data_IF_567366146025
#
_entry.id   IF_567366146025
#
_cell.length_a   1.000
_cell.length_b   1.000
_cell.length_c   1.000
_cell.angle_alpha   90.00
_cell.angle_beta   90.00
_cell.angle_gamma   90.00
#
_symmetry.space_group_name_H-M   'P 1'
#
loop_
_entity.id
_entity.type
_entity.pdbx_description
1 polymer ?
#
# COMPACT_ATOMS: atom_id res chain seq x y z
N UNK A 1 0.17 -22.72 31.27
CA UNK A 1 -1.03 -22.91 32.54
C UNK A 1 -1.61 -21.25 32.01
N UNK A 2 -2.94 -21.69 31.76
CA UNK A 2 -3.79 -19.95 31.71
C UNK A 2 -3.16 -18.88 32.98
N UNK A 3 -3.16 -17.75 32.31
CA UNK A 3 -3.22 -16.70 33.59
C UNK A 3 -4.15 -16.63 34.09
N UNK A 4 -5.12 -16.81 33.65
CA UNK A 4 -6.84 -16.39 34.23
C UNK A 4 -7.41 -18.03 34.16
N UNK A 5 -8.73 -17.87 34.64
CA UNK A 5 -9.41 -18.55 34.65
C UNK A 5 -10.92 -18.74 33.65
N UNK A 6 -10.91 -17.50 33.57
CA UNK A 6 -12.33 -16.93 32.60
C UNK A 6 -12.36 -17.58 31.27
N UNK A 7 -13.42 -17.90 31.35
CA UNK A 7 -13.88 -18.79 29.80
C UNK A 7 -15.09 -17.86 29.06
N UNK A 8 -15.42 -17.73 27.84
CA UNK A 8 -16.38 -17.48 26.87
C UNK A 8 -16.81 -17.76 25.64
N UNK A 9 -18.05 -17.99 25.64
CA UNK A 9 -18.62 -18.30 24.43
C UNK A 9 -18.74 -17.29 23.21
N UNK A 10 -18.28 -17.98 22.28
CA UNK A 10 -17.85 -16.84 21.16
C UNK A 10 -19.14 -17.15 19.76
N UNK A 11 -19.72 -15.97 19.22
CA UNK A 11 -21.02 -15.92 18.73
C UNK A 11 -20.34 -15.59 17.29
N UNK A 12 -21.16 -15.70 16.39
CA UNK A 12 -20.97 -14.48 14.76
C UNK A 12 -21.96 -13.14 14.93
N UNK A 13 -21.74 -12.81 13.58
CA UNK A 13 -21.96 -11.80 13.75
C UNK A 13 -23.94 -11.16 13.42
N UNK A 14 -24.54 -12.84 13.46
CA UNK A 14 -26.10 -13.22 13.42
C UNK A 14 -26.31 -13.83 14.98
N UNK A 15 -25.64 -13.94 15.89
CA UNK A 15 -26.08 -14.69 17.05
C UNK A 15 -25.75 -16.26 17.12
N UNK A 16 -25.51 -16.62 16.10
CA UNK A 16 -25.41 -18.32 16.48
C UNK A 16 -23.52 -18.32 17.31
N UNK A 17 -23.60 -19.43 17.64
CA UNK A 17 -22.34 -20.06 18.48
C UNK A 17 -21.39 -20.16 17.49
N UNK A 18 -20.32 -20.51 17.84
CA UNK A 18 -19.22 -20.43 17.00
C UNK A 18 -18.62 -21.30 17.84
N UNK A 19 -18.41 -21.21 18.99
CA UNK A 19 -17.46 -22.13 19.89
C UNK A 19 -17.77 -21.87 21.31
N UNK A 20 -17.97 -22.74 22.26
CA UNK A 20 -18.21 -22.74 23.80
C UNK A 20 -16.49 -22.60 24.81
N UNK A 21 -16.67 -22.41 25.88
CA UNK A 21 -15.80 -22.30 26.88
C UNK A 21 -14.19 -22.34 26.56
N UNK A 22 -14.36 -21.26 25.88
CA UNK A 22 -12.96 -21.13 24.88
C UNK A 22 -12.01 -19.42 26.14
N UNK A 23 -10.55 -20.26 26.47
CA UNK A 23 -10.23 -19.48 27.30
C UNK A 23 -10.12 -17.90 26.81
N UNK A 24 -10.47 -16.78 27.75
CA UNK A 24 -10.71 -14.93 27.85
C UNK A 24 -8.89 -14.88 27.14
N UNK A 25 -7.80 -15.44 27.44
CA UNK A 25 -6.58 -15.16 26.52
C UNK A 25 -6.47 -15.34 25.21
N UNK A 26 -7.26 -16.87 24.79
CA UNK A 26 -7.68 -17.20 22.74
C UNK A 26 -8.10 -16.09 22.29
N UNK A 27 -7.96 -14.75 22.57
CA UNK A 27 -8.78 -13.57 21.88
C UNK A 27 -7.96 -12.24 22.44
N UNK A 28 -6.86 -12.80 22.93
CA UNK A 28 -5.65 -11.97 23.45
C UNK A 28 -4.56 -11.00 22.10
N UNK A 29 -4.72 -10.09 21.34
CA UNK A 29 -3.53 -9.99 20.58
C UNK A 29 -2.43 -10.70 20.77
N UNK A 30 -1.77 -11.03 21.90
CA UNK A 30 -1.02 -11.86 22.00
C UNK A 30 -0.38 -12.87 21.92
N UNK A 31 -1.83 -13.42 21.76
CA UNK A 31 -1.50 -15.16 21.46
C UNK A 31 -2.73 -15.63 20.44
N UNK A 32 -3.91 -14.81 19.85
CA UNK A 32 -4.79 -14.98 18.32
C UNK A 32 -3.97 -14.70 17.11
N UNK A 33 -3.94 -15.57 16.52
CA UNK A 33 -3.24 -15.56 15.39
C UNK A 33 -3.47 -14.33 14.24
N UNK A 34 -5.10 -14.70 14.11
CA UNK A 34 -5.88 -13.84 13.81
C UNK A 34 -5.97 -12.24 13.83
N UNK A 35 -5.67 -11.97 14.91
CA UNK A 35 -5.46 -10.56 15.73
C UNK A 35 -3.85 -10.58 15.32
N UNK A 36 -2.91 -11.02 15.13
CA UNK A 36 -1.63 -10.78 14.78
C UNK A 36 -1.52 -10.55 13.20
N UNK A 37 -2.28 -11.45 12.58
CA UNK A 37 -2.15 -11.50 10.66
C UNK A 37 -3.23 -10.02 10.59
N UNK A 38 -4.26 -9.64 11.03
CA UNK A 38 -4.80 -8.25 10.67
C UNK A 38 -3.77 -7.09 10.84
N UNK A 39 -3.34 -7.09 12.31
CA UNK A 39 -2.40 -6.21 12.85
C UNK A 39 -1.03 -6.15 11.96
N UNK A 40 -0.52 -7.18 10.75
CA UNK A 40 0.53 -7.29 10.58
C UNK A 40 0.34 -6.97 8.99
N UNK A 41 -1.02 -7.32 8.55
CA UNK A 41 -2.03 -6.36 7.43
C UNK A 41 -2.11 -4.86 7.03
N UNK A 42 -2.43 -4.75 7.68
CA UNK A 42 -2.59 -3.32 8.45
C UNK A 42 -1.69 -2.71 8.22
N UNK A 43 -0.02 -2.94 9.02
CA UNK A 43 0.94 -2.07 8.27
C UNK A 43 1.73 -2.30 7.37
N UNK A 44 1.07 -3.24 6.45
CA UNK A 44 2.13 -3.93 5.10
C UNK A 44 1.31 -3.46 3.85
N UNK A 45 0.15 -3.54 4.05
CA UNK A 45 -1.16 -2.69 3.10
C UNK A 45 -0.85 -1.07 2.98
N UNK A 46 -0.93 -1.34 1.19
CA UNK A 46 -0.69 0.06 0.79
C UNK A 46 -2.00 0.09 -0.03
N UNK A 47 -2.75 1.34 -0.32
CA UNK A 47 -3.60 1.38 -1.54
C UNK A 47 -3.14 2.51 -2.55
N UNK A 48 -2.90 2.38 -3.62
CA UNK A 48 -2.24 2.72 -4.77
C UNK A 48 -3.35 3.39 -5.64
N UNK A 49 -3.37 4.53 -5.78
CA UNK A 49 -4.51 5.17 -7.03
C UNK A 49 -3.77 5.66 -8.00
N UNK A 50 -3.79 4.49 -9.69
CA UNK A 50 -3.69 4.68 -10.86
C UNK A 50 -3.67 5.65 -11.09
N UNK A 51 -5.22 5.69 -11.49
CA UNK A 51 -6.22 6.46 -12.11
C UNK A 51 -5.74 8.69 -11.50
N UNK A 52 -5.80 8.36 -10.35
CA UNK A 52 -5.41 9.80 -9.53
C UNK A 52 -4.07 10.20 -10.01
N UNK A 53 -3.37 9.40 -9.73
CA UNK A 53 -1.52 9.79 -10.51
C UNK A 53 -1.38 9.90 -12.08
N UNK A 54 -2.57 9.24 -12.77
CA UNK A 54 -2.21 9.51 -13.99
C UNK A 54 -2.99 10.84 -14.14
N UNK A 55 -3.90 10.97 -13.98
CA UNK A 55 -4.80 12.49 -13.55
C UNK A 55 -3.64 13.60 -13.63
N UNK A 56 -3.42 13.58 -11.78
CA UNK A 56 -2.03 14.08 -12.01
C UNK A 56 -1.17 15.21 -12.46
N UNK A 57 -0.59 13.58 -12.88
CA UNK A 57 0.56 13.87 -14.21
C UNK A 57 0.21 14.90 -15.41
N UNK A 58 -1.28 14.50 -16.00
CA UNK A 58 -1.91 15.05 -17.11
C UNK A 58 -1.97 16.27 -17.13
N UNK A 59 -2.48 16.67 -15.59
CA UNK A 59 -2.85 18.27 -15.43
C UNK A 59 -2.32 19.11 -15.07
N UNK A 60 -1.49 18.39 -14.40
CA UNK A 60 0.10 19.00 -13.66
C UNK A 60 -0.41 19.56 -12.15
N UNK A 61 -1.58 19.02 -11.61
CA UNK A 61 -1.79 18.87 -10.38
C UNK A 61 -1.39 18.12 -9.45
N UNK A 62 -0.01 18.35 -9.16
CA UNK A 62 0.16 17.61 -8.20
C UNK A 62 1.36 18.82 -6.66
N UNK A 63 1.40 17.76 -5.58
CA UNK A 63 2.03 18.70 -4.57
C UNK A 63 0.41 18.70 -3.93
N UNK A 64 -0.77 18.69 -3.66
CA UNK A 64 -1.64 18.38 -2.84
C UNK A 64 -3.08 19.44 -3.17
N UNK A 65 -3.93 19.95 -2.29
CA UNK A 65 -5.04 21.01 -2.87
C UNK A 65 -5.01 21.88 -3.46
N UNK A 66 -5.74 22.12 -4.80
CA UNK A 66 -5.03 23.66 -5.17
C UNK A 66 -3.45 23.75 -6.20
N UNK A 67 -2.85 22.92 -6.00
CA UNK A 67 -1.01 23.36 -6.53
C UNK A 67 -1.50 22.57 -7.88
N UNK A 68 -1.01 23.40 -8.75
CA UNK A 68 -0.49 22.80 -10.37
C UNK A 68 0.91 23.40 -10.70
N UNK A 69 1.34 22.75 -11.46
CA UNK A 69 2.85 23.00 -12.31
C UNK A 69 2.22 23.42 -13.63
N UNK A 70 2.00 24.89 -14.02
CA UNK A 70 1.66 24.47 -15.48
C UNK A 70 3.34 24.33 -16.48
N UNK A 71 2.97 23.77 -17.68
CA UNK A 71 4.48 23.47 -18.39
C UNK A 71 5.07 22.35 -18.27
N UNK A 72 4.44 21.36 -16.82
CA UNK A 72 4.76 20.09 -16.49
C UNK A 72 4.04 18.97 -16.69
N UNK A 73 2.63 19.06 -17.40
CA UNK A 73 2.16 18.23 -17.83
C UNK A 73 2.62 17.39 -18.79
N UNK A 74 2.34 16.17 -18.51
CA UNK A 74 2.84 14.37 -18.62
C UNK A 74 1.68 14.02 -19.37
N UNK A 75 1.11 13.20 -20.30
CA UNK A 75 0.49 12.66 -21.29
C UNK A 75 1.12 10.44 -21.32
N UNK A 76 0.43 10.09 -19.89
CA UNK A 76 0.84 8.48 -20.25
C UNK A 76 -0.04 7.60 -19.67
N UNK A 77 0.07 6.79 -20.36
CA UNK A 77 -1.16 5.66 -20.79
C UNK A 77 -0.95 4.62 -19.16
N UNK A 78 -1.12 4.85 -18.08
CA UNK A 78 -0.42 4.77 -16.48
C UNK A 78 -1.79 3.23 -16.15
N UNK A 79 -3.09 3.63 -16.25
CA UNK A 79 -4.19 2.75 -16.17
C UNK A 79 -4.13 1.57 -17.18
N UNK A 80 -3.67 2.38 -18.41
CA UNK A 80 -3.99 0.55 -19.44
C UNK A 80 -2.82 -0.06 -19.37
N UNK A 81 -1.33 0.42 -18.53
CA UNK A 81 -0.82 -0.63 -18.38
C UNK A 81 -0.26 -0.70 -17.09
N UNK A 82 -1.29 -0.97 -16.04
CA UNK A 82 -1.65 -1.23 -14.64
C UNK A 82 -0.89 -2.67 -14.58
N UNK A 83 -1.27 -3.84 -15.54
CA UNK A 83 -0.69 -5.02 -15.49
C UNK A 83 1.00 -5.31 -15.29
N UNK A 84 1.71 -4.38 -16.28
CA UNK A 84 2.86 -4.45 -16.48
C UNK A 84 3.89 -3.29 -15.60
N UNK A 85 2.99 -2.18 -14.76
CA UNK A 85 3.48 -1.77 -13.80
C UNK A 85 3.25 -2.94 -12.39
N UNK A 86 2.40 -3.13 -12.06
CA UNK A 86 1.53 -4.43 -11.06
C UNK A 86 3.56 -5.10 -10.76
N UNK A 87 3.38 -5.70 -12.14
CA UNK A 87 4.59 -7.01 -12.41
C UNK A 87 5.80 -6.56 -11.60
N UNK A 88 5.93 -5.57 -12.74
CA UNK A 88 7.54 -4.54 -12.15
C UNK A 88 7.22 -4.36 -10.68
N UNK A 89 6.49 -3.83 -9.98
CA UNK A 89 6.37 -3.42 -8.63
C UNK A 89 6.74 -4.40 -8.24
N UNK A 90 6.11 -5.50 -8.59
CA UNK A 90 6.10 -6.84 -7.33
C UNK A 90 7.75 -7.30 -7.47
N UNK A 91 8.28 -7.48 -8.88
CA UNK A 91 9.38 -7.92 -8.76
C UNK A 91 11.17 -6.99 -8.06
N UNK A 92 10.35 -5.73 -7.66
CA UNK A 92 11.19 -4.62 -6.59
C UNK A 92 10.75 -4.75 -5.32
N UNK A 93 9.78 -5.15 -4.83
CA UNK A 93 9.19 -4.93 -3.38
C UNK A 93 9.39 -6.33 -2.90
N UNK A 94 9.54 -7.29 -3.65
CA UNK A 94 9.36 -8.99 -3.12
C UNK A 94 10.70 -8.94 -3.02
N UNK A 95 11.16 -9.69 -1.63
CA UNK A 95 12.71 -10.45 -1.31
C UNK A 95 13.21 -11.41 -2.24
N UNK A 96 12.24 -12.58 -2.24
CA UNK A 96 12.55 -13.81 -2.91
C UNK A 96 11.33 -14.31 -3.46
N UNK A 97 10.85 -14.99 -4.54
CA UNK A 97 9.98 -15.41 -5.16
C UNK A 97 9.16 -16.73 -4.43
N UNK A 98 8.06 -16.17 -4.54
CA UNK A 98 7.15 -16.73 -3.29
C UNK A 98 7.28 -16.64 -2.41
N UNK A 99 7.58 -15.43 -1.49
CA UNK A 99 7.09 -14.99 -0.33
C UNK A 99 6.01 -14.41 -0.68
N UNK A 100 5.41 -13.77 0.74
CA UNK A 100 4.02 -12.83 0.95
C UNK A 100 3.91 -11.46 0.21
N UNK A 101 4.36 -11.39 -0.31
CA UNK A 101 4.19 -10.22 -1.16
C UNK A 101 3.10 -10.32 -2.63
N UNK A 102 2.19 -9.02 -2.25
CA UNK A 102 0.95 -8.73 -2.99
C UNK A 102 1.20 -7.64 -4.20
N UNK A 103 1.24 -7.77 -5.79
CA UNK A 103 0.48 -6.70 -5.81
C UNK A 103 -0.48 -7.40 -6.81
N UNK A 104 -1.78 -6.51 -6.39
CA UNK A 104 -3.01 -6.78 -7.00
C UNK A 104 -3.57 -5.66 -7.89
N UNK A 105 -4.14 -5.62 -9.17
CA UNK A 105 -4.49 -4.60 -9.90
C UNK A 105 -6.16 -5.06 -9.33
N UNK A 106 -6.81 -3.77 -9.15
CA UNK A 106 -8.00 -4.01 -8.97
C UNK A 106 -9.07 -2.77 -9.12
N UNK A 107 -10.42 -2.80 -9.58
CA UNK A 107 -10.93 -1.86 -10.04
C UNK A 107 -10.79 -1.61 -11.80
N UNK A 108 -10.32 -2.88 -12.54
CA UNK A 108 -10.33 -2.61 -13.51
C UNK A 108 -9.12 -1.92 -13.98
N UNK A 109 -7.79 -1.87 -13.09
CA UNK A 109 -6.48 -1.59 -13.51
C UNK A 109 -6.44 -0.01 -12.96
N UNK A 110 -6.97 0.54 -12.46
CA UNK A 110 -7.75 1.78 -11.83
C UNK A 110 -6.84 2.32 -10.12
N UNK A 111 -6.75 1.24 -9.85
CA UNK A 111 -5.75 0.83 -8.45
C UNK A 111 -5.03 -0.32 -8.23
N UNK A 112 -4.11 -0.27 -7.31
CA UNK A 112 -3.34 -1.39 -6.88
C UNK A 112 -3.64 -1.47 -5.56
N UNK A 113 -3.73 -2.90 -5.07
CA UNK A 113 -3.62 -2.99 -4.15
C UNK A 113 -2.18 -4.13 -3.34
N UNK A 114 -1.36 -3.08 -2.69
CA UNK A 114 -0.18 -4.07 -2.30
C UNK A 114 0.34 -3.97 -0.83
N UNK A 115 0.10 -5.35 -0.88
CA UNK A 115 0.95 -5.72 0.50
C UNK A 115 2.30 -6.50 0.12
N UNK A 116 3.03 -5.43 0.89
CA UNK A 116 4.67 -5.00 1.74
C UNK A 116 5.36 -6.79 1.50
N UNK A 117 6.45 -6.87 1.99
CA UNK A 117 6.80 -8.43 2.39
C UNK A 117 6.53 -8.48 3.98
N UNK A 118 6.63 -9.67 4.82
CA UNK A 118 6.48 -8.79 6.13
C UNK A 118 8.11 -9.16 6.56
N UNK A 119 8.53 -10.12 6.45
CA UNK A 119 10.24 -9.55 6.26
C UNK A 119 10.50 -8.14 6.20
N UNK A 120 10.46 -7.38 5.43
CA UNK A 120 10.88 -6.33 5.16
C UNK A 120 10.19 -5.27 6.39
N UNK A 121 9.18 -5.92 7.37
CA UNK A 121 8.16 -4.79 8.26
C UNK A 121 9.30 -5.79 9.50
N UNK A 122 9.29 -6.76 9.39
CA UNK A 122 10.43 -7.38 10.47
C UNK A 122 11.69 -6.75 11.09
N UNK A 123 12.24 -6.31 10.23
CA UNK A 123 13.37 -5.51 9.68
C UNK A 123 13.72 -4.20 10.25
N UNK A 124 12.47 -3.43 9.69
CA UNK A 124 11.95 -2.15 9.87
C UNK A 124 12.04 -1.24 11.17
N UNK A 125 12.00 -0.18 11.57
CA UNK A 125 12.09 0.19 12.95
C UNK A 125 10.29 0.23 13.30
N UNK A 126 9.65 0.91 12.21
CA UNK A 126 8.20 0.94 11.95
C UNK A 126 7.48 0.96 10.87
N UNK A 127 6.53 1.36 10.79
CA UNK A 127 5.38 1.01 9.49
C UNK A 127 5.96 1.58 8.42
N UNK A 128 6.35 2.93 7.99
CA UNK A 128 6.41 3.76 6.92
C UNK A 128 7.38 3.09 6.12
N UNK A 129 8.26 2.30 5.56
CA UNK A 129 8.98 1.17 5.03
C UNK A 129 7.57 0.47 4.19
N UNK A 130 6.58 0.32 4.40
CA UNK A 130 5.57 -0.17 3.48
C UNK A 130 5.39 0.99 2.19
N UNK A 131 4.86 2.44 2.97
CA UNK A 131 4.38 3.57 1.43
C UNK A 131 5.41 3.90 0.87
N UNK A 132 6.82 4.11 1.69
CA UNK A 132 7.99 4.21 1.02
C UNK A 132 8.56 2.92 0.13
N UNK A 133 8.52 1.68 0.39
CA UNK A 133 8.83 0.59 -0.79
C UNK A 133 7.84 0.78 -1.99
N UNK A 134 6.47 1.21 -1.51
CA UNK A 134 5.89 1.18 -2.67
C UNK A 134 5.76 2.39 -3.41
N UNK A 135 5.92 3.48 -3.21
CA UNK A 135 5.82 4.58 -3.45
C UNK A 135 7.00 4.54 -4.51
N UNK A 136 8.07 4.00 -4.17
CA UNK A 136 9.64 4.13 -4.68
C UNK A 136 9.40 2.98 -5.77
N UNK A 137 8.88 1.58 -5.65
CA UNK A 137 8.57 0.80 -6.59
C UNK A 137 7.23 1.25 -7.57
N UNK A 138 6.51 2.11 -7.22
CA UNK A 138 5.45 2.78 -8.27
C UNK A 138 6.14 3.80 -9.09
N UNK A 139 6.90 4.72 -8.99
CA UNK A 139 7.83 5.44 -9.49
C UNK A 139 8.86 4.99 -10.41
N UNK A 140 8.98 3.69 -10.38
CA UNK A 140 10.19 3.04 -11.24
C UNK A 140 9.73 2.51 -12.21
N UNK A 141 8.46 1.55 -11.79
CA UNK A 141 7.48 1.19 -12.64
C UNK A 141 6.80 1.88 -13.86
N UNK A 142 6.47 3.43 -13.44
CA UNK A 142 5.67 4.05 -14.26
C UNK A 142 6.77 5.00 -14.98
N UNK A 143 7.71 5.17 -14.57
CA UNK A 143 9.33 5.39 -15.62
C UNK A 143 9.73 5.11 -16.66
N UNK A 144 9.70 3.20 -16.31
CA UNK A 144 10.50 2.28 -16.96
C UNK A 144 8.72 1.99 -18.32
N UNK A 145 8.00 1.56 -17.39
CA UNK A 145 6.49 1.01 -18.55
C UNK A 145 6.16 2.41 -19.17
N UNK A 146 6.42 3.63 -19.19
CA UNK A 146 5.92 4.58 -19.95
C UNK A 146 7.12 5.64 -20.33
N UNK A 147 8.39 5.26 -20.27
CA UNK A 147 9.15 5.23 -20.70
C UNK A 147 9.47 7.39 -20.68
N UNK A 148 9.08 7.22 -19.30
CA UNK A 148 9.23 8.58 -18.80
C UNK A 148 10.82 9.31 -19.40
N UNK A 149 10.85 10.50 -19.56
CA UNK A 149 12.51 11.32 -19.84
C UNK A 149 13.10 11.02 -18.44
N UNK A 150 14.31 11.71 -18.33
CA UNK A 150 14.90 11.97 -17.09
C UNK A 150 14.39 13.00 -16.36
N UNK A 151 14.36 13.86 -17.14
CA UNK A 151 13.80 15.39 -16.88
C UNK A 151 12.18 15.62 -16.47
N UNK A 152 11.40 14.39 -16.84
CA UNK A 152 10.39 14.77 -16.00
C UNK A 152 10.01 13.48 -14.77
N UNK A 153 10.74 12.55 -15.14
CA UNK A 153 10.95 11.52 -13.93
C UNK A 153 10.49 12.27 -12.39
N UNK A 154 11.11 13.45 -12.11
CA UNK A 154 10.63 14.29 -10.84
C UNK A 154 9.21 14.43 -10.68
N UNK A 155 8.52 14.41 -11.65
CA UNK A 155 7.18 14.64 -12.02
C UNK A 155 6.32 13.74 -11.47
N UNK A 156 6.54 12.39 -11.98
CA UNK A 156 5.82 11.11 -11.37
C UNK A 156 5.93 10.97 -9.82
N UNK A 157 7.49 11.05 -9.74
CA UNK A 157 7.43 11.38 -7.94
C UNK A 157 6.80 12.63 -7.22
N UNK A 158 6.64 13.39 -7.78
CA UNK A 158 5.54 14.49 -7.04
C UNK A 158 3.96 13.75 -7.27
N UNK A 159 3.82 13.17 -8.36
CA UNK A 159 2.55 12.80 -8.14
C UNK A 159 2.27 11.69 -7.66
N UNK A 160 3.42 10.85 -7.31
CA UNK A 160 3.47 8.92 -5.98
C UNK A 160 3.20 9.98 -4.83
N UNK A 161 4.04 10.53 -4.32
CA UNK A 161 4.04 10.80 -3.10
C UNK A 161 4.07 12.26 -2.85
N UNK A 162 3.72 13.21 -3.51
CA UNK A 162 3.20 14.25 -3.13
C UNK A 162 4.43 15.38 -2.60
N UNK A 163 3.91 16.59 -2.03
CA UNK A 163 5.21 17.33 -1.65
C UNK A 163 6.17 16.51 -0.43
N UNK A 164 5.88 15.41 -0.34
CA UNK A 164 7.08 15.00 0.49
C UNK A 164 8.74 15.28 -0.09
N UNK A 165 9.71 15.84 0.55
CA UNK A 165 10.09 15.93 1.74
C UNK A 165 9.63 17.64 2.12
N UNK A 166 8.78 18.23 1.11
CA UNK A 166 9.13 19.52 1.64
C UNK A 166 7.85 19.70 3.10
N UNK A 167 6.76 18.41 2.91
CA UNK A 167 5.87 18.19 4.03
C UNK A 167 6.69 17.21 4.75
N UNK A 168 5.85 17.41 5.82
CA UNK A 168 6.51 16.10 6.96
C UNK A 168 5.94 15.00 6.49
N UNK A 169 4.18 14.99 5.78
CA UNK A 169 3.39 13.74 5.45
C UNK A 169 3.49 13.63 4.07
N UNK A 170 2.56 12.65 3.36
CA UNK A 170 2.41 12.22 2.33
C UNK A 170 1.39 13.34 0.97
N UNK A 171 1.32 14.66 1.60
CA UNK A 171 0.47 15.50 1.36
C UNK A 171 0.63 15.66 -0.16
N UNK A 172 -0.88 15.57 -0.64
CA UNK A 172 -1.25 15.07 -1.80
C UNK A 172 -0.64 14.32 -2.89
N UNK A 173 -0.64 12.79 -2.35
CA UNK A 173 -0.31 11.88 -3.00
C UNK A 173 -0.93 11.13 -3.33
N UNK A 174 -0.49 10.03 -4.05
CA UNK A 174 -1.79 9.03 -4.74
C UNK A 174 -1.68 7.42 -4.36
N UNK A 175 -1.25 7.48 -3.32
CA UNK A 175 -0.99 6.12 -2.43
C UNK A 175 -1.69 6.55 -0.55
N UNK A 176 -2.53 5.73 -0.17
CA UNK A 176 -2.97 5.86 1.35
C UNK A 176 -2.58 4.51 1.86
N UNK A 177 -2.47 4.53 3.07
CA UNK A 177 -2.21 3.09 4.31
C UNK A 177 -3.41 3.74 5.30
N UNK A 178 -4.18 2.67 6.40
CA UNK A 178 -5.29 2.83 6.66
C UNK A 178 -4.42 3.63 7.93
#
# INVERSE_FOLDING_TARGET
>A
MAKFDDKIDLFDDRGNEIASDVPIEAISPLRNPAIQKIVKGVKRTVAVNLEGLEKSVKTGAVGGDKSRILGRELDLDIVANSGAIAEKMKEMIQISEGDDTTVEPISGGKRLLVQVPTQRIDVAAEYSVAPLSTATALVQSVIDVCDVSIYDANFVKAAVLGRYPQSVDYKGSNIATM
#
